data_IF_160278298007
#
_entry.id   IF_160278298007
#
_cell.length_a   1.000
_cell.length_b   1.000
_cell.length_c   1.000
_cell.angle_alpha   90.00
_cell.angle_beta   90.00
_cell.angle_gamma   90.00
#
_symmetry.space_group_name_H-M   'P 1'
#
loop_
_entity.id
_entity.type
_entity.pdbx_description
1 polymer ?
#
# COMPACT_ATOMS: atom_id res chain seq x y z
N UNK A 1 -0.74 14.89 7.80
CA UNK A 1 0.69 14.57 7.24
C UNK A 1 1.20 13.05 6.81
N UNK A 2 1.42 12.80 5.40
CA UNK A 2 1.22 11.30 4.59
C UNK A 2 2.55 10.92 5.48
N UNK A 3 2.97 9.89 6.07
CA UNK A 3 4.06 9.51 6.53
C UNK A 3 4.55 7.87 6.00
N UNK A 4 5.85 7.69 5.27
CA UNK A 4 6.29 6.34 5.09
C UNK A 4 7.41 5.61 5.24
N UNK A 5 6.88 4.33 5.54
CA UNK A 5 8.16 3.04 6.03
C UNK A 5 8.37 2.28 4.87
N UNK A 6 9.27 1.73 5.43
CA UNK A 6 9.95 0.86 4.38
C UNK A 6 10.86 -0.28 5.26
N UNK A 7 10.62 -1.92 4.69
CA UNK A 7 11.12 -2.73 5.42
C UNK A 7 11.39 -3.45 4.49
N UNK A 8 12.67 -4.71 4.68
CA UNK A 8 12.82 -5.52 4.12
C UNK A 8 13.37 -6.26 4.61
N UNK A 9 12.66 -8.00 4.37
CA UNK A 9 12.76 -9.23 4.29
C UNK A 9 13.56 -10.32 3.51
N UNK A 10 15.01 -11.03 3.64
CA UNK A 10 15.08 -12.12 2.67
C UNK A 10 14.13 -13.33 3.09
N UNK A 11 13.74 -13.60 1.73
CA UNK A 11 13.27 -15.06 1.54
C UNK A 11 13.95 -16.06 0.74
N UNK A 12 14.19 -17.17 0.74
CA UNK A 12 15.24 -17.59 0.57
C UNK A 12 14.81 -17.61 -1.25
N UNK A 13 16.30 -17.97 -1.68
CA UNK A 13 16.60 -18.02 -3.25
C UNK A 13 17.12 -16.55 -4.06
N UNK A 14 16.97 -15.60 -3.16
CA UNK A 14 17.51 -14.42 -3.86
C UNK A 14 16.72 -12.99 -3.53
N UNK A 15 15.70 -13.68 -3.13
CA UNK A 15 14.00 -13.19 -3.08
C UNK A 15 13.87 -12.52 -1.77
N UNK A 16 12.71 -11.12 -1.87
CA UNK A 16 13.21 -10.45 -0.42
C UNK A 16 11.42 -10.01 -0.90
N UNK A 17 11.13 -10.40 0.37
CA UNK A 17 9.75 -9.54 0.88
C UNK A 17 10.07 -7.91 1.29
N UNK A 18 9.45 -7.06 0.48
CA UNK A 18 9.21 -5.50 0.68
C UNK A 18 7.81 -5.18 1.52
N UNK A 19 8.07 -4.60 2.63
CA UNK A 19 6.93 -4.15 3.34
C UNK A 19 6.73 -2.17 2.97
N UNK A 20 5.93 -1.96 2.26
CA UNK A 20 5.69 -0.54 2.22
C UNK A 20 4.63 -0.56 3.77
N UNK A 21 4.96 0.93 4.10
CA UNK A 21 3.63 1.14 4.95
C UNK A 21 3.45 3.08 4.51
N UNK A 22 2.27 3.04 4.70
CA UNK A 22 1.76 4.79 4.57
C UNK A 22 0.85 4.97 5.53
N UNK A 23 1.17 6.01 6.21
CA UNK A 23 0.58 6.75 7.44
C UNK A 23 -0.36 7.78 7.14
N UNK A 24 -1.45 8.20 7.31
CA UNK A 24 -2.31 9.05 7.03
C UNK A 24 -3.10 9.28 8.11
N UNK A 25 -3.05 10.46 8.63
CA UNK A 25 -3.55 11.13 10.19
C UNK A 25 -5.33 12.04 9.68
N UNK A 26 -5.62 11.20 8.63
CA UNK A 26 -6.88 11.71 7.91
C UNK A 26 -7.74 11.03 8.89
N UNK A 27 -9.47 11.02 8.55
CA UNK A 27 -10.78 10.96 9.73
C UNK A 27 -10.71 9.59 9.76
N UNK A 28 -9.78 8.48 9.37
CA UNK A 28 -9.50 6.87 9.88
C UNK A 28 -11.40 6.30 8.75
N UNK A 29 -11.09 5.14 9.67
CA UNK A 29 -11.98 4.21 9.07
C UNK A 29 -13.05 3.28 9.94
N UNK A 30 -14.12 3.41 9.80
CA UNK A 30 -14.93 2.34 10.49
C UNK A 30 -14.24 1.01 10.44
N UNK A 31 -14.14 -0.22 11.13
CA UNK A 31 -14.04 -1.39 11.59
C UNK A 31 -14.97 -1.99 10.12
N UNK A 32 -16.39 -1.97 10.38
CA UNK A 32 -17.20 -1.95 9.17
C UNK A 32 -17.09 -1.84 7.54
N UNK A 33 -16.37 -0.97 8.14
CA UNK A 33 -16.26 -0.58 6.75
C UNK A 33 -14.53 -1.12 5.82
N UNK A 34 -13.63 -1.48 6.83
CA UNK A 34 -12.72 -1.88 6.29
C UNK A 34 -12.73 -3.01 5.28
N UNK A 35 -13.27 -4.15 5.08
CA UNK A 35 -13.60 -4.99 4.58
C UNK A 35 -14.05 -4.47 3.04
N UNK A 36 -14.98 -4.05 2.89
CA UNK A 36 -15.48 -3.13 1.54
C UNK A 36 -14.53 -2.28 0.81
N UNK A 37 -13.25 -1.67 1.40
CA UNK A 37 -12.36 -0.96 1.08
C UNK A 37 -11.82 -1.36 0.21
N UNK A 38 -11.30 -2.54 -0.25
CA UNK A 38 -10.56 -3.16 -0.86
C UNK A 38 -11.16 -3.29 -2.31
N UNK A 39 -12.76 -3.37 -2.39
CA UNK A 39 -13.58 -3.79 -3.37
C UNK A 39 -13.88 -2.60 -4.37
N UNK A 40 -13.93 -3.15 -5.62
CA UNK A 40 -13.97 -1.96 -7.11
C UNK A 40 -15.22 -1.27 -6.83
N UNK A 41 -15.13 0.25 -7.07
CA UNK A 41 -16.11 0.74 -7.19
C UNK A 41 -16.89 1.08 -5.35
N UNK A 42 -16.53 0.72 -4.91
CA UNK A 42 -16.93 0.44 -3.05
C UNK A 42 -16.45 2.07 -2.42
N UNK A 43 -17.43 2.95 -2.79
CA UNK A 43 -17.13 4.04 -1.93
C UNK A 43 -17.75 4.26 -1.10
N UNK A 44 -17.08 4.37 -0.14
CA UNK A 44 -17.68 4.81 1.88
C UNK A 44 -18.48 6.09 1.88
N UNK A 45 -19.93 6.03 1.13
CA UNK A 45 -20.21 7.09 1.41
C UNK A 45 -20.31 8.23 0.68
N UNK A 46 -21.53 8.79 -0.21
CA UNK A 46 -21.72 9.69 -1.33
C UNK A 46 -21.37 11.02 -0.83
N UNK A 47 -21.54 11.32 0.94
CA UNK A 47 -21.51 12.23 1.37
C UNK A 47 -19.83 13.22 1.84
N UNK A 48 -18.91 11.90 1.55
CA UNK A 48 -17.10 12.09 1.65
C UNK A 48 -17.03 12.25 -0.11
N UNK A 49 -17.73 11.77 -0.48
CA UNK A 49 -17.38 12.00 -2.27
C UNK A 49 -16.82 13.60 -2.39
N UNK A 50 -17.56 14.26 -1.70
CA UNK A 50 -18.03 16.08 -1.87
C UNK A 50 -16.72 16.56 -1.28
N UNK A 51 -15.56 15.55 -0.60
CA UNK A 51 -14.97 16.93 0.00
C UNK A 51 -13.11 15.96 -0.10
N UNK A 52 -13.16 14.85 -1.20
CA UNK A 52 -11.94 13.90 -1.55
C UNK A 52 -11.74 13.14 -2.59
N UNK A 53 -13.11 13.50 -3.56
CA UNK A 53 -12.63 12.79 -4.91
C UNK A 53 -12.49 11.75 -5.20
N UNK A 54 -12.77 10.95 -6.31
CA UNK A 54 -12.04 9.73 -6.75
C UNK A 54 -13.30 8.59 -7.16
N UNK A 55 -12.52 7.58 -7.55
CA UNK A 55 -13.60 6.44 -8.44
C UNK A 55 -13.86 5.53 -7.34
N UNK A 56 -12.78 5.10 -6.14
CA UNK A 56 -12.83 4.27 -5.37
C UNK A 56 -11.53 3.10 -5.95
N UNK A 57 -11.24 3.42 -7.05
CA UNK A 57 -10.75 2.15 -7.89
C UNK A 57 -8.50 2.13 -7.13
N UNK A 58 -8.11 2.99 -6.49
CA UNK A 58 -6.81 3.12 -6.30
C UNK A 58 -6.24 1.95 -5.23
N UNK A 59 -7.11 1.73 -4.39
CA UNK A 59 -7.10 0.31 -3.34
C UNK A 59 -6.86 -0.50 -4.02
N UNK A 60 -8.23 -0.73 -4.53
CA UNK A 60 -8.66 -2.18 -5.19
C UNK A 60 -7.67 -2.76 -6.15
N UNK A 61 -6.83 -1.55 -7.46
CA UNK A 61 -5.72 -1.68 -8.34
C UNK A 61 -4.36 -1.70 -7.31
N UNK A 62 -4.43 -1.31 -6.09
CA UNK A 62 -2.71 -1.72 -4.97
C UNK A 62 -3.20 -2.97 -4.54
N UNK A 63 -4.49 -3.38 -4.13
CA UNK A 63 -4.28 -4.71 -3.85
C UNK A 63 -3.91 -5.95 -4.83
N UNK A 64 -5.37 -5.61 -6.24
CA UNK A 64 -4.53 -6.49 -7.11
C UNK A 64 -2.99 -6.76 -7.30
N UNK A 65 -2.28 -5.55 -7.23
CA UNK A 65 -0.71 -5.84 -7.82
C UNK A 65 -0.10 -6.20 -6.70
N UNK A 66 0.02 -5.97 -5.55
CA UNK A 66 0.27 -6.80 -4.22
C UNK A 66 0.02 -7.94 -4.52
N UNK A 67 -1.19 -8.80 -4.85
CA UNK A 67 -1.44 -9.76 -4.48
C UNK A 67 -1.21 -10.83 -5.73
N UNK A 68 -0.57 -9.91 -7.22
CA UNK A 68 -0.24 -10.68 -8.38
C UNK A 68 1.25 -10.67 -8.02
N UNK A 69 1.80 -10.01 -6.64
CA UNK A 69 3.38 -9.63 -6.78
C UNK A 69 3.89 -10.28 -5.48
N UNK A 70 2.98 -11.89 -5.17
CA UNK A 70 2.71 -12.62 -4.11
C UNK A 70 3.13 -11.95 -2.71
N UNK A 71 2.60 -10.85 -2.93
CA UNK A 71 2.18 -9.96 -1.36
C UNK A 71 0.77 -9.87 -0.92
N UNK A 72 0.61 -8.96 -0.12
CA UNK A 72 -0.64 -8.63 0.47
C UNK A 72 -1.05 -7.51 0.76
N UNK A 73 -1.84 -6.82 0.67
CA UNK A 73 -2.33 -5.51 0.99
C UNK A 73 -3.58 -5.61 2.50
N UNK A 74 -2.89 -4.65 3.66
CA UNK A 74 -4.19 -4.91 4.49
C UNK A 74 -4.00 -3.21 4.90
N UNK A 75 -5.07 -2.73 6.30
CA UNK A 75 -5.06 -1.58 6.72
C UNK A 75 -5.33 -1.53 7.97
N UNK A 76 -4.43 -0.84 9.20
CA UNK A 76 -4.58 -0.29 10.66
C UNK A 76 -5.68 0.67 10.77
N UNK A 77 -6.62 1.01 10.87
CA UNK A 77 -7.59 2.26 10.93
C UNK A 77 -7.78 2.97 12.41
N UNK A 78 -8.31 3.85 13.02
CA UNK A 78 -9.19 4.40 14.43
C UNK A 78 -9.95 5.30 13.71
N UNK A 79 -11.24 5.09 13.61
CA UNK A 79 -11.97 6.53 13.48
C UNK A 79 -11.47 7.83 13.89
N UNK A 80 -11.44 9.28 13.50
CA UNK A 80 -11.08 9.90 14.00
C UNK A 80 -9.69 10.27 14.72
N UNK A 81 -9.11 9.22 14.17
CA UNK A 81 -7.30 9.20 14.57
C UNK A 81 -6.44 9.22 12.88
N UNK A 82 -6.89 8.39 12.42
CA UNK A 82 -6.11 7.99 11.13
C UNK A 82 -5.72 6.99 10.52
N UNK A 83 -4.98 6.19 9.56
CA UNK A 83 -4.76 4.65 9.21
C UNK A 83 -3.60 4.60 8.63
N UNK A 84 -3.08 3.38 8.65
CA UNK A 84 -1.99 3.19 8.21
C UNK A 84 -2.15 2.14 7.32
N UNK A 85 -2.22 1.83 6.11
CA UNK A 85 -2.50 1.44 4.63
C UNK A 85 -0.16 0.50 4.86
N UNK A 86 -1.02 -1.58 4.85
CA UNK A 86 0.02 -1.78 4.33
C UNK A 86 0.13 -2.32 2.74
N UNK A 87 1.39 -2.59 2.70
CA UNK A 87 1.51 -3.70 1.54
C UNK A 87 2.66 -4.71 1.81
N UNK A 88 2.61 -5.74 0.83
CA UNK A 88 4.03 -5.95 0.77
C UNK A 88 3.95 -6.84 -0.59
N UNK A 89 5.36 -7.01 -1.37
CA UNK A 89 5.40 -7.56 -2.22
C UNK A 89 6.82 -8.30 -2.12
N UNK A 90 6.56 -9.34 -3.13
CA UNK A 90 7.75 -10.26 -3.53
C UNK A 90 8.97 -9.90 -4.55
N UNK A 91 9.74 -9.40 -4.47
CA UNK A 91 11.06 -9.37 -5.23
C UNK A 91 12.00 -9.90 -5.21
N UNK A 92 12.59 -9.88 -7.11
CA UNK A 92 13.70 -10.19 -6.74
C UNK A 92 14.68 -9.33 -7.16
N UNK A 93 16.11 -9.36 -6.80
CA UNK A 93 17.13 -8.60 -6.72
C UNK A 93 17.71 -8.29 -7.90
N UNK A 94 17.58 -6.92 -8.61
CA UNK A 94 17.78 -6.36 -9.78
C UNK A 94 19.13 -6.82 -9.97
N UNK A 95 19.84 -6.81 -10.75
CA UNK A 95 21.08 -7.58 -11.83
C UNK A 95 21.72 -5.86 -11.98
N UNK A 96 21.99 -4.75 -11.29
CA UNK A 96 22.37 -3.82 -12.03
C UNK A 96 23.38 -3.27 -12.68
N UNK A 97 24.53 -5.04 -12.92
CA UNK A 97 25.98 -4.61 -13.55
C UNK A 97 26.95 -4.19 -13.08
N UNK A 98 27.56 -4.23 -13.10
CA UNK A 98 28.56 -3.36 -13.27
C UNK A 98 28.25 -1.62 -12.82
N UNK A 99 28.47 -1.25 -11.75
CA UNK A 99 28.76 -0.16 -11.54
C UNK A 99 29.89 0.53 -12.19
N UNK A 100 29.06 1.04 -13.71
CA UNK A 100 30.20 1.92 -14.60
C UNK A 100 30.67 3.40 -13.77
N UNK A 101 31.71 3.02 -13.55
CA UNK A 101 32.61 4.14 -13.08
C UNK A 101 32.53 5.13 -14.11
N UNK A 102 31.90 5.99 -13.50
CA UNK A 102 32.10 7.63 -14.67
C UNK A 102 33.46 7.62 -14.27
N UNK A 103 34.24 7.73 -15.45
CA UNK A 103 35.44 8.23 -16.16
C UNK A 103 35.85 9.76 -15.01
N UNK A 104 36.52 10.00 -13.87
CA UNK A 104 36.62 11.49 -13.60
C UNK A 104 37.40 12.35 -14.35
#
# INVERSE_FOLDING_TARGET
>A
MQQMGFGSRQQGNGRFQLHISVNDTGIGIPTERINALFQSFNQVDSSTTRKFGGTGLGLAISKRLADLMDGEMWVESQEGVGSTFHSTVLLETADLGPKSEYLQ
#
